data_IF_239630380235
#
_entry.id   IF_239630380235
#
_cell.length_a   1.000
_cell.length_b   1.000
_cell.length_c   1.000
_cell.angle_alpha   90.00
_cell.angle_beta   90.00
_cell.angle_gamma   90.00
#
_symmetry.space_group_name_H-M   'P 1'
#
loop_
_entity.id
_entity.type
_entity.pdbx_description
1 polymer ?
#
# COMPACT_ATOMS: atom_id res chain seq x y z
N UNK A 1 17.44 54.75 19.61
CA UNK A 1 16.83 53.81 18.93
C UNK A 1 18.16 52.69 19.13
N UNK A 2 16.82 51.75 20.12
CA UNK A 2 17.63 50.47 20.28
C UNK A 2 17.41 49.38 19.25
N UNK A 3 18.80 48.93 19.06
CA UNK A 3 18.94 47.90 18.51
C UNK A 3 18.33 46.19 18.16
N UNK A 4 17.57 45.51 18.02
CA UNK A 4 16.23 44.37 17.87
C UNK A 4 17.24 43.60 18.37
N UNK A 5 17.33 42.36 19.30
CA UNK A 5 18.45 41.66 19.94
C UNK A 5 18.49 40.33 19.53
N UNK A 6 19.87 40.25 18.81
CA UNK A 6 19.93 39.07 17.38
C UNK A 6 19.06 38.02 17.91
N UNK A 7 19.19 37.54 19.14
CA UNK A 7 18.69 36.43 19.95
C UNK A 7 17.28 35.80 19.67
N UNK A 8 16.18 36.87 19.41
CA UNK A 8 15.16 36.75 19.27
C UNK A 8 14.85 36.93 17.63
N UNK A 9 15.58 37.21 16.83
CA UNK A 9 15.68 37.27 15.15
C UNK A 9 15.86 35.59 15.41
N UNK A 10 16.87 35.01 16.08
CA UNK A 10 17.23 33.44 15.44
C UNK A 10 16.25 33.12 15.66
N UNK A 11 15.51 32.72 16.92
CA UNK A 11 14.54 32.41 17.61
C UNK A 11 13.44 32.35 16.86
N UNK A 12 12.71 33.40 16.47
CA UNK A 12 11.92 33.68 15.20
C UNK A 12 12.16 32.89 13.72
N UNK A 13 13.68 32.77 13.62
CA UNK A 13 13.70 32.16 12.06
C UNK A 13 13.79 30.75 12.42
N UNK A 14 14.55 30.12 13.57
CA UNK A 14 13.93 28.72 13.87
C UNK A 14 12.79 28.09 13.97
N UNK A 15 11.76 28.81 14.37
CA UNK A 15 10.43 28.48 14.53
C UNK A 15 9.46 28.91 13.60
N UNK A 16 9.78 30.08 12.23
CA UNK A 16 9.43 29.87 11.21
C UNK A 16 10.15 28.77 10.54
N UNK A 17 11.24 28.29 10.29
CA UNK A 17 11.59 27.19 10.06
C UNK A 17 11.11 25.69 10.53
N UNK A 18 10.71 25.25 11.52
CA UNK A 18 10.05 24.55 11.81
C UNK A 18 8.52 24.46 11.66
N UNK A 19 7.59 25.79 11.33
CA UNK A 19 6.40 25.85 10.63
C UNK A 19 6.42 25.59 9.15
N UNK A 20 7.74 26.07 8.25
CA UNK A 20 7.94 25.87 7.04
C UNK A 20 7.98 23.67 7.11
N UNK A 21 8.93 23.33 7.64
CA UNK A 21 8.97 22.23 7.60
C UNK A 21 7.53 21.88 7.94
N UNK A 22 7.08 21.51 8.95
CA UNK A 22 5.45 21.22 9.37
C UNK A 22 4.50 21.29 7.88
N UNK A 23 3.99 22.52 7.46
CA UNK A 23 3.56 22.78 6.58
C UNK A 23 4.30 21.97 5.25
N UNK A 24 5.39 21.61 4.92
CA UNK A 24 6.00 20.93 3.82
C UNK A 24 5.52 19.60 4.28
N UNK A 25 5.73 18.66 5.25
CA UNK A 25 5.14 17.54 5.81
C UNK A 25 3.54 17.92 5.61
N UNK A 26 2.79 18.36 5.71
CA UNK A 26 0.84 18.91 5.85
C UNK A 26 1.41 18.71 4.08
N UNK A 27 1.73 19.61 3.41
CA UNK A 27 1.14 19.47 1.66
C UNK A 27 2.13 18.34 1.15
N UNK A 28 2.67 17.37 1.87
CA UNK A 28 3.27 16.04 1.15
C UNK A 28 2.43 15.16 1.72
N UNK A 29 1.53 15.30 2.44
CA UNK A 29 0.00 14.31 3.15
C UNK A 29 -0.79 14.83 2.31
N UNK A 30 -1.20 15.80 1.82
CA UNK A 30 -1.94 16.48 1.22
C UNK A 30 -2.07 16.06 -0.26
N UNK A 31 -0.79 16.42 -0.89
CA UNK A 31 -0.53 15.33 -2.85
C UNK A 31 -0.79 14.08 -2.58
N UNK A 32 -0.68 13.45 -1.22
CA UNK A 32 -1.01 11.93 -1.63
C UNK A 32 -2.47 11.66 -1.77
N UNK A 33 -3.16 12.54 -0.77
CA UNK A 33 -3.99 12.33 -0.80
C UNK A 33 -5.23 13.03 -1.68
N UNK A 34 -5.05 13.22 -2.76
CA UNK A 34 -5.63 14.36 -3.56
C UNK A 34 -5.68 13.88 -5.54
N UNK A 35 -5.37 12.58 -5.63
CA UNK A 35 -5.63 11.96 -7.03
C UNK A 35 -6.62 10.68 -6.50
N UNK A 36 -7.82 11.56 -6.70
CA UNK A 36 -9.05 10.47 -7.16
C UNK A 36 -10.53 11.66 -6.63
N UNK A 37 -10.58 12.20 -7.79
CA UNK A 37 -12.20 12.77 -8.21
C UNK A 37 -11.42 12.82 -9.72
N UNK A 38 -11.81 12.06 -10.29
CA UNK A 38 -13.31 11.92 -11.33
C UNK A 38 -13.38 12.65 -12.62
N UNK A 39 -13.10 11.69 -13.43
CA UNK A 39 -13.93 12.26 -14.98
C UNK A 39 -14.22 11.47 -15.66
N UNK A 40 -15.42 11.00 -15.77
CA UNK A 40 -16.53 10.48 -16.84
C UNK A 40 -17.27 10.72 -17.21
N UNK A 41 -17.95 11.19 -18.46
CA UNK A 41 -18.01 10.26 -19.32
C UNK A 41 -17.68 10.77 -20.51
N UNK A 42 -17.24 9.36 -21.44
CA UNK A 42 -16.51 9.77 -22.87
C UNK A 42 -16.84 8.56 -23.14
N UNK A 43 -18.41 7.90 -23.17
CA UNK A 43 -18.64 6.38 -23.16
C UNK A 43 -19.79 6.67 -24.04
N UNK A 44 -19.40 7.49 -25.71
CA UNK A 44 -20.57 7.40 -26.37
C UNK A 44 -19.96 7.51 -27.68
N UNK A 45 -18.64 7.47 -27.66
CA UNK A 45 -18.27 7.40 -29.54
C UNK A 45 -17.11 6.18 -29.96
N UNK A 46 -17.38 4.77 -28.81
CA UNK A 46 -16.79 3.77 -29.41
C UNK A 46 -17.79 2.27 -29.25
N UNK A 47 -18.66 2.64 -29.18
CA UNK A 47 -19.76 1.34 -29.60
C UNK A 47 -20.26 1.22 -30.95
N UNK A 48 -19.89 2.20 -31.78
CA UNK A 48 -20.24 1.60 -33.41
C UNK A 48 -19.05 1.59 -34.53
N UNK A 49 -17.86 0.99 -34.28
CA UNK A 49 -17.22 0.84 -35.30
C UNK A 49 -16.74 -1.04 -34.96
N UNK A 50 -17.59 -1.76 -34.90
CA UNK A 50 -17.81 -2.71 -36.25
C UNK A 50 -16.96 -3.74 -36.12
N UNK A 51 -17.97 -4.82 -36.12
CA UNK A 51 -17.52 -6.33 -36.27
C UNK A 51 -16.22 -6.37 -37.79
N UNK A 52 -15.16 -6.57 -37.46
CA UNK A 52 -14.09 -7.44 -38.54
C UNK A 52 -13.77 -8.65 -37.52
N UNK A 53 -14.26 -9.82 -38.33
CA UNK A 53 -13.73 -11.07 -37.92
C UNK A 53 -12.11 -11.09 -38.48
N UNK A 54 -11.28 -10.94 -37.68
CA UNK A 54 -10.11 -11.16 -37.46
C UNK A 54 -9.77 -12.38 -36.15
N UNK A 55 -9.23 -13.53 -36.42
CA UNK A 55 -9.15 -14.61 -35.24
C UNK A 55 -7.85 -14.00 -34.50
N UNK A 56 -7.68 -13.21 -33.64
CA UNK A 56 -6.89 -12.38 -32.47
C UNK A 56 -7.28 -13.21 -31.25
N UNK A 57 -6.99 -14.06 -30.81
CA UNK A 57 -7.47 -14.61 -29.56
C UNK A 57 -7.23 -13.50 -28.27
N UNK A 58 -8.18 -12.63 -28.19
CA UNK A 58 -8.30 -11.64 -27.06
C UNK A 58 -8.62 -12.56 -26.26
N UNK A 59 -7.67 -12.15 -25.24
CA UNK A 59 -7.51 -12.75 -23.51
C UNK A 59 -8.62 -11.15 -22.79
N UNK A 60 -9.89 -11.80 -23.04
CA UNK A 60 -10.47 -11.11 -21.80
C UNK A 60 -10.60 -10.65 -20.14
N UNK A 61 -9.29 -10.65 -19.91
CA UNK A 61 -8.77 -10.90 -18.63
C UNK A 61 -8.43 -9.32 -18.21
N UNK A 62 -8.79 -9.12 -16.83
CA UNK A 62 -8.40 -7.74 -16.69
C UNK A 62 -6.97 -8.03 -15.24
N UNK A 63 -5.92 -7.59 -15.95
CA UNK A 63 -4.51 -7.41 -14.75
C UNK A 63 -4.89 -7.11 -14.25
N UNK A 64 -5.46 -5.98 -13.28
CA UNK A 64 -5.41 -5.22 -12.21
C UNK A 64 -6.33 -5.95 -11.13
N UNK A 65 -7.48 -6.83 -11.69
CA UNK A 65 -8.66 -7.68 -10.81
C UNK A 65 -7.47 -8.94 -10.49
N UNK A 66 -6.80 -9.44 -12.00
CA UNK A 66 -5.88 -10.46 -10.98
C UNK A 66 -4.90 -10.64 -10.24
N UNK A 67 -3.88 -9.26 -10.15
CA UNK A 67 -3.13 -8.90 -9.38
C UNK A 67 -3.82 -8.87 -8.36
N UNK A 68 -4.98 -8.33 -7.92
CA UNK A 68 -5.80 -7.95 -6.46
C UNK A 68 -6.37 -9.47 -6.01
N UNK A 69 -6.13 -10.40 -6.93
CA UNK A 69 -7.16 -11.62 -6.61
C UNK A 69 -5.71 -12.48 -6.30
N UNK A 70 -4.47 -12.39 -6.67
CA UNK A 70 -3.40 -13.26 -6.66
C UNK A 70 -2.76 -12.19 -5.24
N UNK A 71 -3.04 -11.21 -4.32
CA UNK A 71 -2.51 -10.34 -3.63
C UNK A 71 -2.99 -10.88 -2.28
N UNK A 72 -4.46 -11.44 -2.49
CA UNK A 72 -5.73 -11.91 -1.61
C UNK A 72 -4.98 -13.62 -1.14
N UNK A 73 -4.99 -14.46 -2.13
CA UNK A 73 -4.25 -15.26 -2.52
C UNK A 73 -2.80 -15.53 -1.75
N UNK A 74 -2.00 -14.94 -1.74
CA UNK A 74 -0.63 -14.48 -1.38
C UNK A 74 -0.88 -14.04 0.46
N UNK A 75 -2.08 -13.80 1.08
CA UNK A 75 -1.80 -12.77 2.59
C UNK A 75 -2.66 -13.24 3.50
N UNK A 76 -3.69 -14.44 2.47
CA UNK A 76 -4.57 -14.85 3.43
C UNK A 76 -4.96 -16.27 2.92
N UNK A 77 -3.96 -16.84 2.02
CA UNK A 77 -4.48 -18.10 1.87
C UNK A 77 -2.80 -19.24 1.56
N UNK A 78 -1.95 -18.88 1.22
CA UNK A 78 -0.29 -19.27 1.24
C UNK A 78 -0.18 -19.29 2.70
N UNK A 79 0.44 -18.45 3.60
CA UNK A 79 0.75 -18.74 4.46
C UNK A 79 -0.14 -19.76 5.55
N UNK A 80 -0.77 -20.44 5.48
CA UNK A 80 -1.39 -21.85 5.94
C UNK A 80 -1.38 -22.72 5.29
N UNK A 81 -0.96 -22.89 3.69
CA UNK A 81 -1.08 -23.78 2.99
C UNK A 81 0.42 -23.96 3.10
N UNK A 82 1.74 -23.10 3.77
CA UNK A 82 2.77 -23.27 4.00
C UNK A 82 3.08 -24.02 5.27
N UNK A 83 2.03 -23.54 6.05
CA UNK A 83 1.89 -23.71 7.28
C UNK A 83 1.53 -25.56 7.97
N UNK A 84 0.42 -25.81 6.92
CA UNK A 84 0.45 -26.89 6.56
C UNK A 84 1.37 -27.77 5.67
N UNK A 85 2.42 -27.54 4.90
CA UNK A 85 3.22 -28.40 4.35
C UNK A 85 2.19 -28.80 3.24
N UNK A 86 0.88 -28.19 2.46
CA UNK A 86 0.37 -28.86 1.52
C UNK A 86 0.87 -28.52 0.46
N UNK A 87 1.16 -29.19 -0.85
CA UNK A 87 1.33 -29.21 -2.30
C UNK A 87 0.02 -29.21 -2.86
N UNK A 88 -0.28 -28.18 -3.40
CA UNK A 88 -1.38 -28.06 -4.05
C UNK A 88 -1.44 -28.34 -5.34
N UNK A 89 -2.67 -28.91 -6.20
CA UNK A 89 -2.27 -29.79 -7.38
C UNK A 89 -2.05 -28.64 -8.42
N UNK A 90 -1.71 -28.93 -9.45
CA UNK A 90 -1.36 -27.64 -10.97
C UNK A 90 -2.81 -27.71 -11.47
N UNK A 91 -3.50 -28.23 -11.37
CA UNK A 91 -5.23 -28.05 -11.99
C UNK A 91 -6.26 -27.64 -11.23
N UNK A 92 -5.44 -27.04 -9.74
CA UNK A 92 -6.25 -25.67 -8.87
C UNK A 92 -6.12 -24.56 -9.91
N UNK A 93 -7.32 -24.05 -9.83
CA UNK A 93 -7.48 -22.88 -9.87
C UNK A 93 -6.44 -21.29 -9.36
N UNK A 94 -6.42 -21.77 -7.92
CA UNK A 94 -5.65 -20.95 -7.16
C UNK A 94 -4.07 -21.20 -7.07
N UNK A 95 -3.78 -22.19 -8.08
CA UNK A 95 -2.29 -22.23 -7.64
C UNK A 95 -1.56 -21.13 -8.49
N UNK A 96 -0.40 -21.18 -7.72
CA UNK A 96 0.21 -19.86 -8.05
C UNK A 96 0.62 -19.49 -9.70
N UNK A 97 1.29 -20.84 -10.33
CA UNK A 97 1.90 -21.18 -11.80
C UNK A 97 0.84 -21.06 -13.07
N UNK A 98 -0.53 -21.01 -12.22
CA UNK A 98 -1.93 -20.78 -12.97
C UNK A 98 -2.40 -19.54 -13.32
N UNK A 99 -1.61 -18.52 -13.07
CA UNK A 99 -2.07 -17.05 -12.84
C UNK A 99 -1.62 -16.75 -14.13
N UNK A 100 -1.84 -16.48 -15.49
CA UNK A 100 -1.77 -16.33 -16.90
C UNK A 100 -0.74 -15.14 -16.89
N UNK A 101 -0.84 -13.71 -15.49
CA UNK A 101 0.10 -12.73 -15.58
C UNK A 101 1.28 -13.16 -14.54
N UNK A 102 1.83 -13.72 -13.72
CA UNK A 102 2.56 -14.25 -12.93
C UNK A 102 3.75 -13.95 -13.55
N UNK A 103 4.13 -14.58 -14.64
CA UNK A 103 5.50 -14.55 -15.33
C UNK A 103 6.07 -12.82 -15.27
N UNK A 104 4.74 -12.45 -15.76
CA UNK A 104 5.08 -10.77 -16.01
C UNK A 104 4.91 -10.04 -14.87
N UNK A 105 4.27 -10.59 -13.99
CA UNK A 105 4.38 -9.49 -12.56
C UNK A 105 5.82 -9.86 -11.88
N UNK A 106 6.34 -11.48 -11.90
CA UNK A 106 7.54 -11.99 -11.39
C UNK A 106 8.37 -10.52 -11.78
N UNK A 107 8.08 -10.46 -13.32
CA UNK A 107 9.42 -9.74 -13.84
C UNK A 107 8.93 -7.51 -13.83
N UNK A 108 8.82 -7.62 -12.98
CA UNK A 108 8.59 -5.97 -12.87
C UNK A 108 9.43 -5.42 -11.78
N UNK A 109 10.60 -4.86 -12.08
CA UNK A 109 11.08 -4.02 -11.12
C UNK A 109 10.72 -2.89 -10.89
N UNK A 110 10.52 -2.68 -9.53
CA UNK A 110 10.51 -1.13 -9.01
C UNK A 110 11.63 -0.66 -8.35
N UNK A 111 12.15 0.12 -9.35
CA UNK A 111 13.55 0.63 -8.44
C UNK A 111 14.02 2.02 -7.43
N UNK A 112 13.02 2.71 -8.12
CA UNK A 112 12.96 4.30 -7.57
C UNK A 112 11.02 4.67 -6.88
N UNK A 113 10.70 5.21 -6.28
CA UNK A 113 9.92 5.84 -6.48
C UNK A 113 8.83 6.13 -7.94
N UNK A 114 9.13 6.72 -8.47
CA UNK A 114 8.85 7.18 -9.85
C UNK A 114 9.28 6.14 -11.18
N UNK A 115 10.18 4.91 -10.67
CA UNK A 115 10.96 4.67 -11.71
C UNK A 115 10.46 3.13 -11.41
N UNK A 116 10.37 2.68 -12.84
CA UNK A 116 9.62 1.03 -13.19
C UNK A 116 10.43 0.47 -13.81
N UNK A 117 10.71 -1.05 -14.09
CA UNK A 117 11.73 -1.50 -14.99
C UNK A 117 11.24 -2.56 -15.45
N UNK A 118 11.28 -2.69 -16.63
CA UNK A 118 10.85 -4.00 -17.34
C UNK A 118 11.98 -4.91 -17.29
N UNK A 119 11.73 -6.60 -16.69
CA UNK A 119 12.68 -7.51 -16.71
C UNK A 119 13.26 -7.87 -17.92
N UNK A 120 11.91 -7.70 -18.96
CA UNK A 120 12.27 -8.85 -19.82
C UNK A 120 13.52 -7.63 -21.02
N UNK A 121 13.15 -6.28 -21.02
CA UNK A 121 13.96 -5.64 -21.95
C UNK A 121 14.54 -4.43 -21.58
N UNK A 122 14.58 -4.20 -20.43
CA UNK A 122 15.43 -3.35 -19.13
C UNK A 122 14.85 -1.74 -19.65
N UNK A 123 13.01 -1.79 -20.45
CA UNK A 123 13.20 -0.50 -20.54
C UNK A 123 12.76 0.11 -18.74
N UNK A 124 12.42 1.40 -18.88
CA UNK A 124 12.28 2.47 -17.80
C UNK A 124 10.87 2.89 -18.31
N UNK A 125 10.29 3.19 -16.84
CA UNK A 125 9.11 3.90 -17.19
C UNK A 125 8.86 4.50 -15.43
N UNK A 126 8.09 5.51 -15.87
CA UNK A 126 7.57 6.45 -14.36
C UNK A 126 6.59 6.29 -13.58
N UNK A 127 5.86 4.93 -14.24
CA UNK A 127 4.80 4.94 -13.19
C UNK A 127 4.21 3.32 -14.25
N UNK A 128 3.94 2.53 -12.60
CA UNK A 128 3.59 1.00 -12.95
C UNK A 128 2.97 0.60 -14.06
N UNK A 129 1.37 2.08 -14.48
CA UNK A 129 0.70 1.70 -15.24
C UNK A 129 1.17 1.73 -17.06
N UNK A 130 2.65 2.35 -16.92
CA UNK A 130 3.13 2.23 -18.10
C UNK A 130 3.76 1.13 -18.60
N UNK A 131 4.08 0.69 -17.08
CA UNK A 131 5.06 -0.79 -17.91
C UNK A 131 4.26 -2.24 -18.24
N UNK A 132 2.58 -1.79 -17.73
CA UNK A 132 1.63 -2.73 -17.92
C UNK A 132 1.12 -2.35 -18.98
N UNK A 133 0.97 -1.46 -19.20
CA UNK A 133 0.66 -0.90 -20.86
C UNK A 133 1.89 -1.45 -22.07
N UNK A 134 3.45 -1.33 -21.38
CA UNK A 134 4.01 -2.29 -22.19
C UNK A 134 4.22 -3.44 -22.63
N UNK A 135 3.79 -4.10 -21.21
CA UNK A 135 3.58 -5.61 -21.47
C UNK A 135 2.48 -6.21 -22.30
N UNK A 136 1.19 -5.54 -22.21
CA UNK A 136 0.59 -6.01 -23.52
C UNK A 136 0.80 -5.61 -24.68
N UNK A 137 1.26 -4.27 -25.06
CA UNK A 137 1.99 -4.29 -26.47
C UNK A 137 3.41 -4.72 -26.74
N UNK A 138 4.44 -5.37 -25.92
CA UNK A 138 5.21 -5.47 -26.37
C UNK A 138 5.79 -7.38 -26.24
N UNK A 139 4.97 -7.73 -25.08
CA UNK A 139 5.27 -8.73 -24.08
C UNK A 139 3.80 -9.69 -23.90
N UNK A 140 3.43 -9.53 -25.01
CA UNK A 140 1.82 -10.43 -25.04
C UNK A 140 2.70 -11.75 -24.94
N UNK A 141 3.09 -11.81 -26.07
CA UNK A 141 3.76 -13.42 -27.06
C UNK A 141 4.31 -14.29 -25.65
N UNK A 142 4.59 -13.40 -24.29
CA UNK A 142 5.08 -13.80 -23.34
C UNK A 142 4.01 -14.90 -22.48
N UNK A 143 3.02 -14.39 -22.59
CA UNK A 143 1.55 -15.12 -22.05
C UNK A 143 1.31 -16.52 -22.20
N UNK A 144 1.12 -17.34 -20.91
CA UNK A 144 1.01 -18.72 -21.62
C UNK A 144 -0.46 -19.04 -21.46
N UNK A 145 -0.90 -18.59 -22.49
CA UNK A 145 -2.28 -19.02 -23.02
C UNK A 145 -2.65 -20.03 -22.90
N UNK A 146 -2.43 -21.41 -23.01
CA UNK A 146 -2.59 -22.28 -23.21
C UNK A 146 -3.11 -23.09 -21.97
N UNK A 147 -3.58 -22.28 -20.62
CA UNK A 147 -4.54 -22.70 -19.67
C UNK A 147 -5.59 -21.93 -19.65
N UNK A 148 -5.61 -20.63 -20.10
CA UNK A 148 -6.81 -19.90 -19.98
C UNK A 148 -7.45 -19.35 -18.73
N UNK A 149 -6.26 -19.95 -17.62
CA UNK A 149 -6.56 -19.57 -16.19
C UNK A 149 -6.02 -18.40 -15.71
N UNK A 150 -7.87 -17.10 -16.19
CA UNK A 150 -8.08 -15.88 -15.46
C UNK A 150 -8.25 -16.01 -14.45
N UNK A 151 -7.30 -15.45 -13.17
CA UNK A 151 -7.40 -14.78 -11.53
C UNK A 151 -8.48 -14.09 -11.65
N UNK A 152 -9.05 -13.20 -12.35
CA UNK A 152 -9.43 -12.20 -12.54
C UNK A 152 -11.28 -12.91 -12.59
N UNK A 153 -11.06 -13.91 -12.91
CA UNK A 153 -12.67 -14.54 -12.83
C UNK A 153 -13.11 -14.79 -11.46
N UNK A 154 -11.95 -15.12 -11.35
CA UNK A 154 -12.39 -15.80 -8.90
C UNK A 154 -12.57 -14.32 -8.50
N UNK A 155 -12.09 -13.16 -8.64
CA UNK A 155 -12.39 -12.26 -7.88
C UNK A 155 -13.51 -12.07 -7.24
N UNK A 156 -15.14 -12.56 -8.03
CA UNK A 156 -16.50 -12.84 -7.49
C UNK A 156 -16.20 -13.39 -5.93
N UNK A 157 -15.15 -14.53 -6.22
CA UNK A 157 -15.39 -15.54 -4.99
C UNK A 157 -14.55 -15.15 -4.19
N UNK A 158 -13.37 -14.40 -4.66
CA UNK A 158 -12.56 -13.89 -3.56
C UNK A 158 -12.35 -12.98 -3.17
N UNK A 159 -13.31 -11.79 -2.95
CA UNK A 159 -13.62 -10.27 -2.62
C UNK A 159 -12.55 -9.76 -3.30
N UNK A 160 -12.36 -9.64 -4.15
CA UNK A 160 -11.27 -8.74 -4.81
C UNK A 160 -11.39 -7.06 -5.02
N UNK A 161 -12.84 -6.86 -4.45
CA UNK A 161 -13.31 -5.70 -4.41
C UNK A 161 -13.16 -4.97 -3.24
N UNK A 162 -13.24 -6.14 -2.22
CA UNK A 162 -12.50 -5.34 -0.91
C UNK A 162 -10.79 -4.68 -0.89
N UNK A 163 -10.45 -5.50 -1.51
CA UNK A 163 -8.56 -5.25 -1.49
C UNK A 163 -8.10 -3.98 -2.23
N UNK A 164 -9.10 -3.98 -3.29
CA UNK A 164 -8.76 -2.79 -4.55
C UNK A 164 -9.22 -2.13 -4.40
N UNK A 165 -10.40 -1.75 -4.06
CA UNK A 165 -10.65 -0.21 -3.39
C UNK A 165 -11.44 -0.09 -1.60
N UNK A 166 -10.85 0.86 -0.89
CA UNK A 166 -11.58 1.35 0.34
C UNK A 166 -12.24 1.77 0.13
N UNK A 167 -13.04 2.42 -1.06
CA UNK A 167 -14.08 2.87 -1.13
C UNK A 167 -14.78 2.30 -2.26
N UNK A 168 -15.86 1.07 -1.49
CA UNK A 168 -16.51 0.52 -2.12
C UNK A 168 -17.44 1.26 -2.02
N UNK A 169 -18.13 1.85 -2.72
CA UNK A 169 -19.60 2.14 -2.35
C UNK A 169 -20.61 1.12 -2.12
N UNK A 170 -21.47 1.54 -0.99
CA UNK A 170 -22.45 0.99 -0.54
C UNK A 170 -23.65 0.45 -1.48
N UNK A 171 -23.31 -0.49 -2.68
CA UNK A 171 -24.33 -0.96 -3.32
C UNK A 171 -25.53 -1.87 -2.35
N UNK A 172 -26.65 -1.64 -2.76
CA UNK A 172 -27.67 -2.87 -2.61
C UNK A 172 -27.01 -4.37 -2.82
N UNK A 173 -27.16 -4.94 -1.80
CA UNK A 173 -26.80 -6.39 -1.95
C UNK A 173 -27.63 -7.19 -3.23
N UNK A 174 -27.24 -8.16 -3.94
CA UNK A 174 -27.39 -8.92 -4.65
C UNK A 174 -27.44 -10.31 -4.52
N UNK A 175 -28.79 -10.70 -4.15
CA UNK A 175 -28.54 -12.37 -3.59
C UNK A 175 -28.57 -13.00 -4.60
N UNK A 176 -28.82 -12.93 -5.98
CA UNK A 176 -28.32 -13.69 -6.78
C UNK A 176 -26.82 -14.03 -7.46
N UNK A 177 -25.99 -12.84 -7.05
CA UNK A 177 -25.14 -12.94 -7.37
C UNK A 177 -23.79 -13.02 -5.97
N UNK A 178 -24.17 -13.18 -4.94
CA UNK A 178 -23.69 -13.24 -3.69
C UNK A 178 -23.87 -15.05 -3.67
N UNK A 179 -25.28 -15.64 -4.27
CA UNK A 179 -25.00 -17.18 -4.51
C UNK A 179 -24.59 -17.75 -5.47
N UNK A 180 -24.54 -16.94 -6.61
CA UNK A 180 -23.45 -17.54 -7.55
C UNK A 180 -21.83 -17.77 -7.27
N UNK A 181 -21.38 -16.37 -6.52
CA UNK A 181 -20.37 -16.49 -6.05
C UNK A 181 -19.85 -17.35 -4.66
N UNK A 182 -20.85 -17.61 -3.96
CA UNK A 182 -20.81 -18.92 -3.00
C UNK A 182 -20.05 -20.00 -3.52
N UNK A 183 -21.31 -20.42 -4.89
CA UNK A 183 -21.28 -22.24 -5.13
C UNK A 183 -19.53 -21.58 -6.00
N UNK A 184 -19.12 -20.87 -6.61
CA UNK A 184 -17.96 -20.52 -6.87
C UNK A 184 -16.72 -21.13 -6.30
N UNK A 185 -17.43 -20.31 -4.88
CA UNK A 185 -16.20 -20.68 -4.04
C UNK A 185 -16.33 -21.82 -3.13
N UNK A 186 -17.10 -22.61 -3.40
CA UNK A 186 -17.06 -23.83 -2.88
C UNK A 186 -16.55 -25.02 -3.67
N UNK A 187 -16.37 -24.55 -4.68
CA UNK A 187 -16.26 -25.42 -5.66
C UNK A 187 -14.48 -24.87 -6.10
N UNK A 188 -14.39 -24.07 -5.51
CA UNK A 188 -12.74 -24.20 -5.69
C UNK A 188 -12.20 -24.79 -4.29
N UNK A 189 -12.92 -24.35 -3.25
CA UNK A 189 -12.41 -25.48 -2.45
C UNK A 189 -12.44 -26.81 -2.29
N UNK A 190 -13.40 -27.44 -3.15
CA UNK A 190 -13.40 -28.88 -3.44
C UNK A 190 -12.64 -29.12 -4.28
N UNK A 191 -12.32 -28.57 -5.55
CA UNK A 191 -11.13 -28.79 -6.77
C UNK A 191 -9.76 -28.36 -6.01
N UNK A 192 -9.14 -27.30 -5.00
CA UNK A 192 -8.33 -26.83 -4.49
C UNK A 192 -7.67 -27.70 -3.75
N UNK A 193 -8.63 -28.55 -2.34
CA UNK A 193 -8.58 -29.07 -1.00
C UNK A 193 -9.49 -29.80 -1.24
N UNK A 194 -9.68 -31.13 -1.76
CA UNK A 194 -9.84 -32.43 -1.58
C UNK A 194 -9.87 -32.81 -0.19
N UNK A 195 -11.19 -33.07 0.68
CA UNK A 195 -11.16 -33.23 1.98
C UNK A 195 -10.77 -34.88 2.51
N UNK A 196 -11.08 -35.91 1.14
CA UNK A 196 -10.39 -37.29 1.45
C UNK A 196 -8.89 -37.03 1.12
N UNK A 197 -8.12 -36.64 0.39
CA UNK A 197 -6.93 -36.81 -0.27
C UNK A 197 -5.95 -36.97 1.12
N UNK A 198 -5.90 -35.97 1.84
CA UNK A 198 -5.26 -35.67 3.03
C UNK A 198 -5.73 -34.96 4.26
N UNK A 199 -5.73 -35.20 5.86
CA UNK A 199 -6.10 -34.48 6.69
C UNK A 199 -5.57 -32.88 6.67
N UNK A 200 -4.19 -32.55 6.34
CA UNK A 200 -4.28 -31.21 5.87
C UNK A 200 -5.24 -30.81 4.96
N UNK A 201 -5.29 -31.15 3.87
CA UNK A 201 -6.67 -31.33 2.59
C UNK A 201 -7.96 -30.52 3.27
N UNK A 202 -8.36 -31.44 4.55
CA UNK A 202 -9.54 -31.24 5.02
C UNK A 202 -9.49 -30.18 5.68
N UNK A 203 -8.12 -29.84 6.43
CA UNK A 203 -8.46 -28.55 7.70
C UNK A 203 -8.03 -27.29 6.57
N UNK A 204 -7.18 -27.24 5.59
CA UNK A 204 -7.36 -26.68 4.30
C UNK A 204 -8.84 -26.34 3.64
N UNK A 205 -9.77 -27.13 3.54
CA UNK A 205 -10.76 -26.83 3.07
C UNK A 205 -11.67 -26.03 3.60
N UNK A 206 -11.94 -26.25 5.16
CA UNK A 206 -12.43 -26.56 6.11
C UNK A 206 -11.91 -24.39 6.20
N UNK A 207 -10.89 -24.17 6.64
CA UNK A 207 -10.43 -22.56 6.24
C UNK A 207 -10.70 -22.27 5.24
N UNK A 208 -10.47 -22.84 4.21
CA UNK A 208 -11.25 -21.46 3.06
C UNK A 208 -12.60 -21.42 2.82
N UNK A 209 -13.68 -22.51 2.99
CA UNK A 209 -14.83 -22.08 3.49
C UNK A 209 -15.30 -20.84 4.52
N UNK A 210 -14.72 -21.17 5.55
CA UNK A 210 -14.95 -19.97 6.60
C UNK A 210 -14.39 -18.75 6.08
N UNK A 211 -13.43 -18.77 5.42
CA UNK A 211 -12.83 -17.58 5.26
C UNK A 211 -13.06 -16.62 4.55
N UNK A 212 -13.33 -17.37 3.22
CA UNK A 212 -14.08 -16.60 1.67
C UNK A 212 -15.28 -16.80 1.30
N UNK A 213 -15.56 -18.48 1.83
CA UNK A 213 -17.39 -18.79 1.07
C UNK A 213 -18.69 -17.96 2.11
N UNK A 214 -18.18 -18.14 3.54
CA UNK A 214 -19.15 -17.80 4.25
C UNK A 214 -19.38 -16.57 4.32
N UNK A 215 -18.93 -15.19 3.94
CA UNK A 215 -18.65 -13.83 3.72
C UNK A 215 -19.90 -13.90 2.41
N UNK A 216 -19.97 -14.88 1.59
CA UNK A 216 -21.16 -14.44 0.44
C UNK A 216 -22.27 -14.38 1.23
N UNK A 217 -22.71 -13.51 2.07
CA UNK A 217 -24.27 -13.36 1.99
C UNK A 217 -24.69 -11.84 2.07
N UNK A 218 -25.95 -11.69 2.03
CA UNK A 218 -26.33 -10.14 2.03
C UNK A 218 -26.78 -9.89 3.15
N UNK A 219 -26.66 -10.73 4.36
CA UNK A 219 -26.88 -10.06 5.90
C UNK A 219 -25.92 -9.25 6.22
N UNK A 220 -24.77 -9.31 5.87
CA UNK A 220 -23.89 -7.95 6.09
C UNK A 220 -22.92 -8.19 7.69
N UNK A 221 -23.46 -9.82 7.96
CA UNK A 221 -22.28 -9.83 9.30
C UNK A 221 -21.47 -10.61 9.65
N UNK A 222 -21.00 -11.31 8.10
CA UNK A 222 -20.24 -12.04 7.94
C UNK A 222 -19.09 -11.25 7.40
N UNK A 223 -17.53 -10.59 7.87
CA UNK A 223 -16.92 -10.13 6.90
C UNK A 223 -15.79 -11.37 6.44
N UNK A 224 -15.08 -10.95 5.42
CA UNK A 224 -14.57 -12.08 4.66
C UNK A 224 -12.68 -11.56 4.90
N UNK A 225 -11.91 -12.28 5.76
CA UNK A 225 -10.78 -12.38 5.85
C UNK A 225 -10.42 -12.39 7.35
N UNK A 226 -11.33 -13.41 8.12
CA UNK A 226 -11.24 -13.41 9.66
C UNK A 226 -9.68 -13.28 10.33
N UNK A 227 -9.16 -14.07 9.15
CA UNK A 227 -7.14 -14.66 9.89
C UNK A 227 -6.70 -14.07 8.93
N UNK A 228 -5.55 -14.19 9.24
CA UNK A 228 -4.59 -13.43 8.38
C UNK A 228 -4.45 -12.21 8.06
N UNK A 229 -3.53 -11.86 6.53
CA UNK A 229 -3.22 -10.36 6.91
C UNK A 229 -2.17 -9.75 7.23
N UNK A 230 -0.92 -9.31 6.62
CA UNK A 230 -0.05 -8.85 7.27
C UNK A 230 -0.43 -7.46 7.71
N UNK A 231 -0.64 -7.07 8.99
CA UNK A 231 -0.72 -5.91 9.21
C UNK A 231 0.80 -5.03 8.66
N UNK A 232 0.14 -4.60 8.06
CA UNK A 232 1.83 -3.55 7.56
C UNK A 232 1.73 -2.49 9.05
N UNK A 233 2.53 -2.92 9.71
CA UNK A 233 3.03 -1.99 11.13
C UNK A 233 3.38 -0.92 9.92
N UNK A 234 2.95 0.10 9.66
CA UNK A 234 3.77 1.15 9.35
C UNK A 234 5.23 1.77 9.17
N UNK A 235 5.84 0.44 9.34
CA UNK A 235 7.52 0.62 9.37
C UNK A 235 7.69 2.37 9.31
N UNK A 236 7.86 3.26 8.59
CA UNK A 236 7.48 4.78 8.40
C UNK A 236 6.93 5.51 10.43
N UNK A 237 5.84 4.93 10.75
CA UNK A 237 5.51 5.23 12.05
C UNK A 237 6.31 5.30 13.08
N UNK A 238 6.92 3.44 13.13
CA UNK A 238 7.92 3.17 14.11
C UNK A 238 9.27 3.71 13.86
N UNK A 239 9.65 3.81 12.71
CA UNK A 239 10.78 4.90 12.90
C UNK A 239 10.58 6.35 12.95
N UNK A 240 9.79 6.72 12.45
CA UNK A 240 9.19 7.80 13.31
C UNK A 240 9.27 8.39 14.73
N UNK A 241 8.99 7.32 15.35
CA UNK A 241 8.21 7.42 16.95
C UNK A 241 9.84 7.43 17.51
N UNK A 242 10.67 6.63 16.67
CA UNK A 242 11.81 6.91 17.63
C UNK A 242 12.93 7.73 17.39
N UNK A 243 12.47 7.85 15.98
CA UNK A 243 13.27 9.61 15.56
C UNK A 243 12.68 10.77 16.68
N UNK A 244 11.54 10.61 16.84
CA UNK A 244 11.16 12.05 17.74
C UNK A 244 11.37 12.00 19.29
N UNK A 245 11.78 9.95 19.59
CA UNK A 245 11.91 10.07 20.82
C UNK A 245 13.78 10.50 21.11
N UNK A 246 14.56 10.34 20.48
CA UNK A 246 15.97 10.61 20.58
C UNK A 246 16.16 12.25 20.20
N UNK A 247 15.14 13.03 18.86
CA UNK A 247 15.41 14.17 18.88
C UNK A 247 15.07 14.97 20.20
N UNK A 248 13.78 14.95 20.74
CA UNK A 248 13.04 15.43 21.78
C UNK A 248 14.15 16.01 23.01
N UNK A 249 14.62 14.89 23.35
CA UNK A 249 15.56 15.15 24.58
C UNK A 249 17.12 15.77 24.04
N UNK A 250 17.56 15.82 23.26
CA UNK A 250 18.46 16.33 22.61
C UNK A 250 18.40 18.25 22.45
N UNK A 251 17.15 17.76 21.84
CA UNK A 251 16.43 19.54 21.95
C UNK A 251 16.44 20.20 23.45
N UNK A 252 16.16 19.37 24.40
CA UNK A 252 16.10 20.08 25.67
C UNK A 252 17.15 20.01 26.76
N UNK A 253 18.08 19.13 26.29
CA UNK A 253 19.59 19.67 26.62
C UNK A 253 20.31 20.48 26.24
N UNK A 254 20.46 21.07 24.78
CA UNK A 254 20.19 21.91 23.90
C UNK A 254 19.99 23.57 24.71
N UNK A 255 18.82 23.38 24.74
CA UNK A 255 18.15 24.15 25.36
C UNK A 255 18.74 24.97 26.93
N UNK A 256 18.67 23.67 27.97
CA UNK A 256 19.12 23.87 28.96
C UNK A 256 20.78 24.26 29.51
N UNK A 257 21.39 23.80 28.01
CA UNK A 257 22.75 24.56 27.95
C UNK A 257 22.89 25.59 27.67
N UNK A 258 22.18 25.97 26.59
CA UNK A 258 21.91 27.20 26.27
C UNK A 258 21.55 28.50 27.39
N UNK A 259 20.29 27.67 28.28
CA UNK A 259 19.73 29.12 29.64
C UNK A 259 20.64 28.82 30.48
N UNK A 260 21.66 28.08 30.68
CA UNK A 260 22.85 27.89 31.60
C UNK A 260 23.90 28.86 31.36
N UNK A 261 24.29 29.16 29.79
CA UNK A 261 24.89 29.81 29.78
C UNK A 261 24.99 30.81 29.36
N UNK A 262 23.51 31.39 29.35
CA UNK A 262 23.13 33.03 29.51
C UNK A 262 22.98 33.27 30.81
N UNK A 263 22.86 32.22 31.37
CA UNK A 263 22.95 32.89 33.24
C UNK A 263 24.09 33.20 33.64
N UNK A 264 25.24 32.19 33.13
CA UNK A 264 26.94 32.61 33.21
C UNK A 264 27.24 33.59 32.88
N UNK A 265 26.91 33.83 31.72
CA UNK A 265 27.41 35.67 30.57
C UNK A 265 26.61 36.55 31.70
N UNK A 266 25.49 36.54 32.33
CA UNK A 266 24.81 37.61 33.05
C UNK A 266 25.32 37.90 34.50
N UNK A 267 26.29 36.66 35.10
CA UNK A 267 26.59 36.88 36.50
C UNK A 267 28.09 37.54 36.17
N UNK A 268 29.00 37.30 35.63
CA UNK A 268 29.82 37.72 34.87
C UNK A 268 30.41 39.27 34.72
N UNK A 269 29.23 39.72 33.46
CA UNK A 269 28.94 41.26 33.69
C UNK A 269 28.37 41.72 34.94
N UNK A 270 28.09 40.85 36.26
CA UNK A 270 27.16 41.90 36.86
C UNK A 270 28.58 41.98 38.25
N UNK A 271 29.97 41.26 38.29
CA UNK A 271 30.97 40.84 39.17
C UNK A 271 32.00 42.51 38.61
N UNK A 272 31.48 43.02 37.12
CA UNK A 272 32.77 44.49 36.71
C UNK A 272 32.04 45.31 37.32
N UNK A 273 31.63 45.67 39.27
CA UNK A 273 31.20 47.10 38.99
C UNK A 273 32.13 47.57 39.82
N UNK A 274 32.36 48.93 39.12
CA UNK A 274 32.79 50.21 39.49
C UNK A 274 34.13 50.24 40.58
N UNK A 275 35.16 50.25 40.92
CA UNK A 275 35.86 50.52 42.24
C UNK A 275 35.62 52.72 42.24
N UNK A 276 34.86 52.75 43.48
CA UNK A 276 34.68 54.26 44.04
C UNK A 276 35.87 55.04 43.65
N UNK A 277 36.10 56.11 43.35
CA UNK A 277 36.60 57.04 42.90
C UNK A 277 36.66 58.13 44.11
N UNK A 278 37.60 57.93 45.14
CA UNK A 278 38.23 58.72 46.31
C UNK A 278 38.20 60.51 45.88
N UNK A 279 37.95 61.40 46.26
CA UNK A 279 37.67 62.40 46.44
C UNK A 279 38.67 63.11 47.20
N UNK A 280 39.63 64.11 46.87
CA UNK A 280 40.55 64.79 48.04
C UNK A 280 39.89 65.75 48.94
N UNK A 281 40.41 66.20 49.92
CA UNK A 281 40.09 66.72 50.97
C UNK A 281 40.35 68.69 50.29
N UNK A 282 40.04 69.48 50.89
CA UNK A 282 40.83 70.50 50.70
C UNK A 282 39.74 71.40 51.60
#
# INVERSE_FOLDING_TARGET
MSRPDVTACKLIVTLISLQSMIRAFAISQKTRNKKNESFLPFSLQFFLLQNSEEHTHEIHCSRERSRSAYKIIEEYLIPFVEQENYQMSNKCKLHPENDIFREQEEHKIHVDVNEWRCGYCKKSFRAEKFLDQHFDNRHYNLLNVSHNNCLADLCGALHCDHVANSLVPKTKCNPAAAARNRHLCESLADSCFPVHQSPSASRLHELFLRQFCDAHTCSGKIKPFLRGGKKHTNIFYLASSILILMLLPIFYIIVFLYQREMRKGTQVLRRISKPSLKKKPS
#
